data_IF_654877741991
#
_entry.id   IF_654877741991
#
_cell.length_a   1.000
_cell.length_b   1.000
_cell.length_c   1.000
_cell.angle_alpha   90.00
_cell.angle_beta   90.00
_cell.angle_gamma   90.00
#
_symmetry.space_group_name_H-M   'P 1'
#
loop_
_entity.id
_entity.type
_entity.pdbx_description
1 polymer ?
#
# COMPACT_ATOMS: atom_id res chain seq x y z
N UNK A 1 27.89 3.92 -6.92
CA UNK A 1 27.20 4.98 -5.99
C UNK A 1 25.86 5.15 -7.05
N UNK A 2 24.89 4.76 -7.09
CA UNK A 2 23.40 4.80 -7.85
C UNK A 2 23.20 5.96 -7.50
N UNK A 3 22.79 7.37 -7.75
CA UNK A 3 22.37 8.35 -7.32
C UNK A 3 21.40 8.52 -8.10
N UNK A 4 20.20 8.12 -7.97
CA UNK A 4 18.74 8.44 -8.80
C UNK A 4 18.59 9.59 -8.65
N UNK A 5 18.91 10.72 -9.84
CA UNK A 5 18.46 11.67 -9.74
C UNK A 5 17.18 11.53 -10.17
N UNK A 6 16.06 11.28 -9.34
CA UNK A 6 14.92 11.58 -10.17
C UNK A 6 14.65 12.89 -9.48
N UNK A 7 14.74 14.10 -9.77
CA UNK A 7 14.73 15.44 -9.19
C UNK A 7 13.21 15.78 -9.41
N UNK A 8 12.31 15.31 -10.36
CA UNK A 8 10.97 15.92 -10.89
C UNK A 8 9.93 14.86 -10.55
N UNK A 9 10.41 13.62 -10.07
CA UNK A 9 9.02 12.94 -10.05
C UNK A 9 8.52 12.62 -8.91
N UNK A 10 7.28 12.61 -9.05
CA UNK A 10 5.76 12.73 -7.45
C UNK A 10 6.66 10.85 -7.22
N UNK A 11 6.91 10.82 -6.39
CA UNK A 11 7.14 9.28 -5.76
C UNK A 11 6.51 9.47 -3.97
N UNK A 12 5.68 8.35 -4.49
CA UNK A 12 4.82 7.41 -3.24
C UNK A 12 5.62 6.23 -2.90
N UNK A 13 5.70 5.82 -1.39
CA UNK A 13 5.96 4.45 -1.26
C UNK A 13 4.39 4.50 0.29
N UNK A 14 4.12 3.32 -0.46
CA UNK A 14 2.68 2.48 0.60
C UNK A 14 2.39 0.94 1.12
N UNK A 15 2.05 0.86 2.07
CA UNK A 15 1.78 -0.51 3.05
C UNK A 15 2.64 -0.39 3.86
N UNK A 16 2.64 -1.89 4.47
CA UNK A 16 2.99 -2.06 5.75
C UNK A 16 4.41 -2.88 5.55
N UNK A 17 5.38 -1.84 6.62
CA UNK A 17 6.46 -2.10 6.45
C UNK A 17 7.30 -2.55 7.63
N UNK A 18 6.16 -3.22 8.53
CA UNK A 18 6.70 -3.76 9.73
C UNK A 18 7.24 -2.89 10.90
N UNK A 19 7.93 -1.45 10.04
CA UNK A 19 8.59 -0.50 10.61
C UNK A 19 7.79 0.73 11.91
N UNK A 20 8.44 0.37 13.23
CA UNK A 20 7.88 1.25 14.37
C UNK A 20 8.95 2.53 14.20
N UNK A 21 8.08 3.87 13.93
CA UNK A 21 9.21 4.56 14.06
C UNK A 21 9.30 5.41 14.94
N UNK A 22 8.16 5.25 16.28
CA UNK A 22 7.62 6.31 17.48
C UNK A 22 7.64 7.53 16.71
N UNK A 23 8.23 8.74 17.45
CA UNK A 23 8.17 10.07 17.29
C UNK A 23 9.16 10.74 16.27
N UNK A 24 10.25 9.81 16.12
CA UNK A 24 11.39 10.06 15.45
C UNK A 24 10.96 11.03 14.40
N UNK A 25 12.07 12.03 14.20
CA UNK A 25 11.75 12.99 12.72
C UNK A 25 12.23 12.14 11.57
N UNK A 26 11.45 12.05 10.25
CA UNK A 26 12.30 11.66 8.91
C UNK A 26 12.73 12.46 8.46
N UNK A 27 13.31 13.79 8.60
CA UNK A 27 13.89 14.55 8.27
C UNK A 27 14.71 14.96 8.72
N UNK A 28 15.91 15.36 7.49
CA UNK A 28 17.46 15.78 7.88
C UNK A 28 17.06 17.59 8.76
N UNK A 29 17.26 17.59 10.08
CA UNK A 29 17.67 18.20 10.55
C UNK A 29 18.74 19.01 10.62
N UNK A 30 18.67 20.10 9.86
CA UNK A 30 19.73 21.08 9.47
C UNK A 30 20.03 22.16 10.87
N UNK A 31 21.36 22.21 10.83
CA UNK A 31 21.90 22.89 11.88
C UNK A 31 22.29 24.36 11.26
N UNK A 32 21.32 25.28 12.27
CA UNK A 32 21.41 27.16 11.88
C UNK A 32 22.23 27.39 11.81
N UNK A 33 23.33 27.02 12.76
CA UNK A 33 24.78 27.42 12.43
C UNK A 33 25.93 27.04 11.57
N UNK A 34 25.49 26.22 11.03
CA UNK A 34 26.41 25.31 10.09
C UNK A 34 25.76 26.09 8.80
N UNK A 35 24.79 27.25 8.45
CA UNK A 35 24.31 27.55 7.26
C UNK A 35 25.04 28.61 6.97
N UNK A 36 24.54 29.83 8.43
CA UNK A 36 25.27 31.17 8.59
C UNK A 36 26.98 30.60 8.29
N UNK A 37 27.26 29.72 9.24
CA UNK A 37 29.12 29.23 8.53
C UNK A 37 29.54 29.21 6.81
N UNK A 38 28.45 29.11 6.20
CA UNK A 38 29.04 28.36 4.78
C UNK A 38 28.30 29.20 3.56
N UNK A 39 27.80 30.23 4.05
CA UNK A 39 27.69 31.53 3.13
C UNK A 39 26.29 31.10 1.87
N UNK A 40 25.75 29.60 2.13
CA UNK A 40 25.00 28.84 1.35
C UNK A 40 23.85 29.64 0.52
N UNK A 41 24.12 30.06 -0.85
CA UNK A 41 23.20 30.74 -1.40
C UNK A 41 22.34 29.94 -1.58
N UNK A 42 21.39 30.54 -1.55
CA UNK A 42 19.52 29.92 -1.80
C UNK A 42 18.93 29.17 -2.64
N UNK A 43 20.00 29.13 -3.80
CA UNK A 43 19.32 28.14 -4.94
C UNK A 43 20.11 26.40 -4.70
N UNK A 44 20.61 26.17 -3.80
CA UNK A 44 21.62 25.06 -3.70
C UNK A 44 20.68 23.92 -2.64
N UNK A 45 19.64 24.30 -2.28
CA UNK A 45 19.37 22.99 -1.21
C UNK A 45 17.99 22.24 -1.00
N UNK A 46 17.34 21.19 -2.26
CA UNK A 46 16.72 20.49 -2.34
C UNK A 46 16.08 20.39 -0.97
N UNK A 47 16.48 20.24 0.18
CA UNK A 47 16.22 20.23 1.73
C UNK A 47 15.38 21.39 1.97
N UNK A 48 15.73 22.33 1.69
CA UNK A 48 15.42 23.52 2.19
C UNK A 48 13.92 24.21 0.77
N UNK A 49 13.88 23.59 -0.19
CA UNK A 49 12.79 23.59 -1.17
C UNK A 49 11.92 22.72 -0.29
N UNK A 50 12.00 21.33 -0.24
CA UNK A 50 11.09 20.66 0.30
C UNK A 50 10.75 21.14 1.98
N UNK A 51 11.45 21.56 2.52
CA UNK A 51 10.65 22.45 4.02
C UNK A 51 9.83 23.59 3.46
N UNK A 52 10.20 24.62 2.59
CA UNK A 52 9.50 25.79 2.15
C UNK A 52 7.60 25.12 1.31
N UNK A 53 8.09 24.00 0.62
CA UNK A 53 7.23 23.40 0.46
C UNK A 53 5.83 22.85 1.17
N UNK A 54 6.53 22.41 1.81
CA UNK A 54 5.43 21.82 3.39
C UNK A 54 4.90 23.05 3.92
N UNK A 55 5.70 23.74 4.34
CA UNK A 55 5.45 25.07 4.78
C UNK A 55 4.36 26.18 4.39
N UNK A 56 4.84 26.14 3.11
CA UNK A 56 3.22 27.18 2.21
C UNK A 56 1.95 26.37 1.48
N UNK A 57 2.09 24.75 1.87
CA UNK A 57 0.63 23.79 1.89
C UNK A 57 0.53 23.35 3.57
N UNK A 58 0.75 24.34 4.46
CA UNK A 58 0.59 24.34 5.70
C UNK A 58 0.79 22.99 6.18
N UNK A 59 1.83 22.27 6.09
CA UNK A 59 1.92 20.99 5.82
C UNK A 59 3.44 20.70 7.21
N UNK A 60 3.17 20.14 8.69
CA UNK A 60 3.75 20.22 9.52
C UNK A 60 4.79 19.62 9.24
N UNK A 61 6.09 20.26 9.69
CA UNK A 61 7.54 19.58 9.54
C UNK A 61 7.27 18.02 11.21
N UNK A 62 6.90 18.78 11.83
CA UNK A 62 7.43 17.31 12.75
C UNK A 62 5.71 16.30 12.55
N UNK A 63 5.85 14.96 12.38
CA UNK A 63 4.67 14.37 12.49
C UNK A 63 3.92 14.18 14.00
N UNK A 64 2.58 14.21 13.90
CA UNK A 64 1.94 14.06 15.05
C UNK A 64 1.52 12.44 14.99
N UNK A 65 1.70 11.41 16.32
CA UNK A 65 1.59 9.91 16.31
C UNK A 65 1.15 9.83 17.24
N UNK A 66 -0.01 8.76 17.86
CA UNK A 66 -0.50 7.82 18.40
C UNK A 66 0.43 6.46 18.85
N UNK A 67 1.03 6.45 17.82
CA UNK A 67 2.14 4.99 18.59
C UNK A 67 2.87 5.43 19.68
N UNK A 68 2.41 4.08 20.45
CA UNK A 68 3.27 4.03 21.94
C UNK A 68 4.04 3.38 21.98
N UNK A 69 4.42 2.81 20.41
CA UNK A 69 5.98 2.02 20.93
C UNK A 69 6.67 2.96 20.59
N UNK A 70 8.26 2.63 21.41
CA UNK A 70 9.32 2.52 20.59
C UNK A 70 9.86 2.22 19.50
N UNK A 71 10.45 3.38 18.50
CA UNK A 71 10.99 2.71 17.18
C UNK A 71 12.05 1.13 17.24
N UNK A 72 11.85 1.27 16.54
CA UNK A 72 12.52 -0.60 15.95
C UNK A 72 13.71 -0.32 14.54
N UNK A 73 14.10 -1.61 14.77
CA UNK A 73 15.14 -1.57 13.59
C UNK A 73 15.13 -1.48 12.32
N UNK A 74 14.00 -1.96 12.04
CA UNK A 74 13.38 -1.36 10.58
C UNK A 74 12.74 -0.26 10.94
N UNK A 75 11.99 0.63 11.57
CA UNK A 75 11.50 1.98 12.21
C UNK A 75 12.73 3.35 11.68
N UNK A 76 14.46 2.61 12.36
CA UNK A 76 15.45 3.23 12.26
C UNK A 76 15.68 3.15 11.06
N UNK A 77 15.77 2.09 9.77
CA UNK A 77 15.98 1.95 8.77
C UNK A 77 15.25 3.08 7.90
N UNK A 78 13.85 2.57 8.11
CA UNK A 78 12.99 3.38 7.08
C UNK A 78 12.96 5.14 7.52
N UNK A 79 13.14 5.60 8.43
CA UNK A 79 13.68 6.82 8.70
C UNK A 79 15.26 7.03 8.21
N UNK A 80 16.09 6.23 8.11
CA UNK A 80 16.89 6.44 7.69
C UNK A 80 16.86 6.42 5.91
N UNK A 81 16.17 6.08 5.49
CA UNK A 81 15.50 6.25 3.96
C UNK A 81 14.60 7.06 3.67
N UNK A 82 13.96 7.61 4.37
CA UNK A 82 13.13 8.89 4.50
C UNK A 82 13.79 10.38 4.22
N UNK A 83 14.88 10.22 5.57
CA UNK A 83 15.69 11.25 5.92
C UNK A 83 16.94 11.70 4.41
N UNK A 84 17.27 10.51 3.71
CA UNK A 84 18.57 10.67 2.53
C UNK A 84 17.58 10.59 1.54
N UNK A 85 16.28 10.32 1.17
CA UNK A 85 15.89 10.43 -0.14
C UNK A 85 14.92 11.60 -0.11
N UNK A 86 14.55 12.44 1.12
CA UNK A 86 13.99 13.57 1.16
C UNK A 86 12.45 13.19 1.41
N UNK A 87 12.05 11.97 1.49
CA UNK A 87 10.70 11.43 1.98
C UNK A 87 10.31 11.74 3.34
N UNK A 88 8.62 11.69 3.43
CA UNK A 88 7.69 12.15 4.66
C UNK A 88 6.80 11.16 4.73
N UNK A 89 6.43 10.79 5.62
CA UNK A 89 5.79 10.23 6.52
C UNK A 89 4.21 10.57 6.20
N UNK A 90 3.41 10.06 5.66
CA UNK A 90 1.92 11.64 5.98
C UNK A 90 0.81 11.52 7.12
N UNK A 91 0.91 10.30 7.99
CA UNK A 91 0.34 9.99 8.57
C UNK A 91 0.97 11.28 10.15
N UNK A 92 0.05 11.66 10.75
CA UNK A 92 -0.11 13.10 11.22
C UNK A 92 -0.07 14.76 10.83
N UNK A 93 0.45 14.59 9.53
CA UNK A 93 0.44 15.66 8.70
C UNK A 93 -0.64 16.02 8.02
N UNK A 94 -1.22 15.07 7.15
CA UNK A 94 -2.11 15.59 6.28
C UNK A 94 -3.07 15.12 6.31
N UNK A 95 -4.07 15.84 5.56
CA UNK A 95 -5.94 15.43 5.70
C UNK A 95 -6.53 15.31 6.56
N UNK A 96 -7.49 14.18 7.04
CA UNK A 96 -8.10 14.06 8.05
C UNK A 96 -7.06 13.55 9.33
N UNK A 97 -6.39 13.10 8.87
CA UNK A 97 -5.20 12.26 10.13
C UNK A 97 -4.30 13.47 10.56
N UNK A 98 -4.16 14.59 10.09
CA UNK A 98 -3.38 15.78 10.46
C UNK A 98 -3.60 16.31 11.81
N UNK A 99 -2.18 15.96 12.67
CA UNK A 99 -2.72 16.75 13.98
C UNK A 99 -2.93 15.14 14.93
N UNK A 100 -3.24 14.22 13.95
CA UNK A 100 -3.67 13.33 15.05
C UNK A 100 -2.78 12.01 14.92
N UNK A 101 -2.19 11.39 13.85
CA UNK A 101 -1.49 10.38 13.71
C UNK A 101 -2.17 8.60 13.92
N UNK A 102 -3.22 8.87 13.52
CA UNK A 102 -3.71 6.96 13.85
C UNK A 102 -3.02 6.31 14.17
N UNK A 103 -3.01 5.06 14.61
CA UNK A 103 -1.83 4.03 14.88
C UNK A 103 -2.98 3.34 13.71
N UNK A 104 -2.58 1.99 13.03
CA UNK A 104 -2.56 1.39 12.11
C UNK A 104 -2.44 -0.08 12.43
N UNK A 105 -1.71 -0.50 13.30
CA UNK A 105 -1.80 -1.81 13.86
C UNK A 105 -2.35 -2.21 15.38
N UNK A 106 -3.36 -2.90 15.53
CA UNK A 106 -4.09 -3.00 17.12
C UNK A 106 -3.87 -1.91 18.13
N UNK A 107 -4.49 -1.07 17.34
CA UNK A 107 -4.20 -0.01 18.28
C UNK A 107 -2.95 0.82 19.02
N UNK A 108 -2.01 0.51 18.42
CA UNK A 108 -1.16 0.64 19.51
C UNK A 108 0.20 1.11 18.53
N UNK A 109 0.43 0.72 17.28
CA UNK A 109 1.72 1.06 16.57
C UNK A 109 0.62 1.51 14.95
N UNK A 110 1.82 2.20 14.77
CA UNK A 110 1.70 3.12 13.02
C UNK A 110 2.73 1.94 12.10
N UNK A 111 2.42 0.76 11.40
CA UNK A 111 3.14 -0.19 10.85
C UNK A 111 2.77 0.46 9.12
N UNK A 112 1.73 0.83 8.64
CA UNK A 112 1.20 0.95 7.41
C UNK A 112 1.60 2.27 7.11
N UNK A 113 2.45 2.80 6.03
CA UNK A 113 2.53 4.59 5.71
C UNK A 113 1.89 3.97 4.54
N UNK A 114 1.80 5.88 4.46
CA UNK A 114 1.76 6.11 3.14
C UNK A 114 2.98 7.42 2.94
N UNK A 115 4.04 7.31 2.11
CA UNK A 115 5.29 8.02 2.42
C UNK A 115 5.13 8.89 0.60
N UNK A 116 6.03 9.77 0.85
CA UNK A 116 5.69 10.57 0.09
C UNK A 116 6.98 11.93 -0.38
N UNK A 117 7.54 12.36 -1.47
CA UNK A 117 8.20 12.99 -1.45
C UNK A 117 7.33 14.54 -1.62
N UNK A 118 8.21 15.86 -1.11
CA UNK A 118 7.48 17.14 -1.00
C UNK A 118 6.33 17.34 -2.05
N UNK A 119 6.58 16.95 -3.65
CA UNK A 119 5.98 17.27 -4.28
C UNK A 119 4.73 16.69 -4.78
N UNK A 120 4.37 15.36 -4.13
CA UNK A 120 2.99 14.65 -3.89
C UNK A 120 2.42 15.51 -3.12
N UNK A 121 2.73 16.07 -1.98
CA UNK A 121 1.36 17.24 -1.48
C UNK A 121 0.83 17.67 -2.23
N UNK A 122 1.18 18.56 -2.84
CA UNK A 122 -0.20 19.17 -3.61
C UNK A 122 -0.85 18.48 -4.63
N UNK A 123 -0.82 17.44 -5.01
CA UNK A 123 -1.70 16.08 -5.11
C UNK A 123 -2.35 15.52 -4.42
N UNK A 124 -2.17 15.61 -3.27
CA UNK A 124 -3.05 14.37 -1.80
C UNK A 124 -4.34 15.41 -1.92
N UNK A 125 -5.43 15.49 -2.60
CA UNK A 125 -6.89 15.76 -1.70
C UNK A 125 -6.79 15.26 -0.74
N UNK A 126 -7.38 13.84 -0.19
CA UNK A 126 -7.48 13.13 1.31
C UNK A 126 -6.38 12.15 1.72
N UNK A 127 -6.16 12.05 3.08
CA UNK A 127 -5.64 11.21 3.42
C UNK A 127 -6.43 10.81 4.45
N UNK A 128 -6.75 9.40 5.33
CA UNK A 128 -7.58 8.99 6.50
C UNK A 128 -7.01 8.13 6.48
N UNK A 129 -6.70 7.81 8.07
CA UNK A 129 -6.81 6.06 8.84
C UNK A 129 -8.29 5.86 8.99
N UNK A 130 -8.45 5.34 8.55
CA UNK A 130 -10.24 4.74 8.50
C UNK A 130 -10.11 3.47 10.03
N UNK A 131 -10.89 3.79 10.80
CA UNK A 131 -11.23 3.04 11.79
C UNK A 131 -11.11 1.30 11.43
N UNK A 132 -10.69 0.55 12.43
CA UNK A 132 -10.53 -1.08 12.18
C UNK A 132 -12.06 -1.53 11.42
N UNK A 133 -11.95 -2.35 10.46
CA UNK A 133 -13.27 -3.66 10.23
C UNK A 133 -13.06 -4.67 10.37
N UNK A 134 -13.49 -5.96 10.79
CA UNK A 134 -13.49 -7.10 11.19
C UNK A 134 -13.28 -8.07 9.62
N UNK A 135 -14.29 -6.92 8.98
CA UNK A 135 -14.41 -7.82 7.27
C UNK A 135 -13.50 -7.74 6.71
N UNK A 136 -12.34 -6.64 7.01
CA UNK A 136 -11.62 -6.40 5.90
C UNK A 136 -10.22 -6.87 6.59
N UNK A 137 -10.09 -6.67 7.74
CA UNK A 137 -8.75 -6.84 8.43
C UNK A 137 -9.01 -7.79 9.90
N UNK A 138 -7.93 -8.21 10.23
CA UNK A 138 -7.79 -9.04 11.63
C UNK A 138 -7.14 -8.13 12.74
N UNK A 139 -6.42 -7.02 11.96
CA UNK A 139 -5.90 -6.32 13.17
C UNK A 139 -5.26 -4.43 12.15
N UNK A 140 -5.40 -4.45 10.92
CA UNK A 140 -5.02 -3.56 10.21
C UNK A 140 -6.51 -2.38 10.04
N UNK A 141 -6.36 -1.63 10.52
CA UNK A 141 -7.19 -0.20 9.67
C UNK A 141 -6.87 -0.03 8.67
N UNK A 142 -7.96 1.13 7.82
CA UNK A 142 -7.55 0.97 5.87
C UNK A 142 -7.28 2.44 6.10
N UNK A 143 -6.02 2.73 5.26
CA UNK A 143 -5.39 3.41 4.55
C UNK A 143 -6.46 4.55 3.61
N UNK A 144 -7.36 5.57 3.56
CA UNK A 144 -8.08 5.91 2.65
C UNK A 144 -7.11 7.59 1.93
N UNK A 145 -6.97 7.29 0.96
CA UNK A 145 -5.65 7.95 0.14
C UNK A 145 -6.26 8.71 -1.09
N UNK A 146 -7.04 9.86 -1.39
CA UNK A 146 -7.33 10.13 -2.61
C UNK A 146 -6.29 11.31 -3.36
N UNK A 147 -6.35 11.16 -4.91
CA UNK A 147 -4.67 11.85 -5.33
C UNK A 147 -5.97 12.43 -6.76
N UNK A 148 -5.44 13.86 -7.02
CA UNK A 148 -5.80 14.43 -8.00
C UNK A 148 -4.70 14.76 -8.80
N UNK A 149 -4.58 13.97 -10.36
CA UNK A 149 -3.82 13.66 -11.69
C UNK A 149 -4.39 14.93 -12.52
N UNK A 150 -3.48 15.56 -13.41
CA UNK A 150 -4.09 16.02 -14.71
C UNK A 150 -3.93 14.99 -15.52
N UNK A 151 -4.84 14.86 -16.24
CA UNK A 151 -5.23 13.65 -17.23
C UNK A 151 -5.53 12.28 -16.39
N UNK A 152 -7.12 11.99 -17.11
CA UNK A 152 -7.88 11.71 -17.99
C UNK A 152 -9.62 12.28 -17.87
N UNK A 153 -10.23 13.16 -18.32
CA UNK A 153 -11.70 13.28 -18.19
C UNK A 153 -12.44 12.18 -18.92
N UNK A 154 -11.82 11.70 -19.00
CA UNK A 154 -12.73 10.14 -18.87
C UNK A 154 -12.87 9.77 -17.33
N UNK A 155 -14.34 10.26 -17.08
CA UNK A 155 -15.01 9.52 -15.50
C UNK A 155 -14.90 8.33 -15.46
N UNK A 156 -14.13 7.44 -14.94
CA UNK A 156 -13.82 6.01 -14.91
C UNK A 156 -15.49 5.90 -14.10
N UNK A 157 -16.20 5.21 -15.49
CA UNK A 157 -17.25 4.86 -15.08
C UNK A 157 -17.24 3.56 -13.80
N UNK A 158 -17.79 3.93 -13.00
CA UNK A 158 -17.12 2.84 -12.01
C UNK A 158 -18.19 1.11 -12.95
N UNK A 159 -17.44 0.43 -13.54
CA UNK A 159 -18.04 -0.45 -13.88
C UNK A 159 -19.30 -0.78 -13.22
N UNK A 160 -20.26 -1.08 -13.36
CA UNK A 160 -21.35 -1.59 -12.62
C UNK A 160 -21.47 -2.83 -11.90
N UNK A 161 -21.22 -2.71 -10.80
CA UNK A 161 -21.09 -4.42 -10.23
C UNK A 161 -21.86 -5.35 -10.95
N UNK A 162 -21.60 -6.03 -11.83
CA UNK A 162 -21.92 -7.20 -12.30
C UNK A 162 -21.57 -8.04 -11.00
N UNK A 163 -22.20 -8.56 -10.58
CA UNK A 163 -22.13 -9.33 -9.29
C UNK A 163 -21.94 -10.70 -10.20
N UNK A 164 -19.90 -10.55 -10.24
CA UNK A 164 -19.33 -11.94 -10.59
C UNK A 164 -19.91 -12.81 -9.36
N UNK A 165 -20.59 -13.70 -9.80
CA UNK A 165 -20.47 -15.10 -9.27
C UNK A 165 -19.69 -15.51 -8.58
N UNK A 166 -19.58 -15.43 -7.10
CA UNK A 166 -18.24 -15.95 -6.20
C UNK A 166 -18.09 -16.99 -6.91
N UNK A 167 -17.17 -17.60 -7.27
CA UNK A 167 -16.50 -19.08 -7.95
C UNK A 167 -15.10 -18.82 -6.63
N UNK A 168 -15.86 -19.52 -5.26
CA UNK A 168 -14.99 -19.89 -4.39
C UNK A 168 -14.32 -20.78 -4.84
N UNK A 169 -13.17 -20.86 -5.32
CA UNK A 169 -12.25 -21.96 -5.74
C UNK A 169 -11.35 -21.52 -4.16
N UNK A 170 -11.88 -23.07 -3.81
CA UNK A 170 -10.88 -23.41 -2.67
C UNK A 170 -9.07 -24.10 -2.96
N UNK A 171 -8.46 -23.29 -2.58
CA UNK A 171 -7.02 -24.05 -2.54
C UNK A 171 -6.85 -25.42 -2.36
N UNK A 172 -6.37 -26.62 -2.79
CA UNK A 172 -5.83 -27.66 -2.72
C UNK A 172 -4.82 -28.10 -2.70
N UNK A 173 -3.70 -28.16 -1.64
CA UNK A 173 -2.44 -28.36 -1.67
C UNK A 173 -2.32 -29.89 -2.03
N UNK A 174 -2.74 -30.46 -2.39
CA UNK A 174 -2.43 -32.30 -3.45
C UNK A 174 -2.88 -31.96 -4.59
N UNK A 175 -3.75 -30.85 -5.34
CA UNK A 175 -3.88 -30.27 -6.82
C UNK A 175 -2.74 -29.18 -7.40
N UNK A 176 -1.52 -29.33 -6.30
CA UNK A 176 -0.42 -27.93 -7.00
C UNK A 176 0.42 -28.30 -8.08
N UNK A 177 0.44 -30.02 -8.36
CA UNK A 177 1.01 -30.72 -9.50
C UNK A 177 0.21 -30.27 -10.56
N UNK A 178 -0.92 -30.97 -10.81
CA UNK A 178 -2.29 -30.26 -11.54
C UNK A 178 -2.10 -28.99 -11.92
N UNK A 179 -2.30 -28.29 -10.95
CA UNK A 179 -2.29 -26.63 -11.69
C UNK A 179 -0.96 -25.73 -12.20
N UNK A 180 0.41 -26.43 -11.64
CA UNK A 180 1.67 -26.46 -12.25
C UNK A 180 1.41 -27.10 -13.13
N UNK A 181 1.26 -27.71 -14.02
CA UNK A 181 0.73 -28.67 -15.44
C UNK A 181 0.31 -27.39 -16.34
N UNK A 182 -1.22 -27.24 -15.39
CA UNK A 182 -1.97 -26.54 -16.24
C UNK A 182 -1.68 -24.77 -16.89
N UNK A 183 -0.67 -24.63 -15.73
CA UNK A 183 -0.42 -23.32 -16.04
C UNK A 183 0.83 -23.50 -17.34
N UNK A 184 1.72 -24.28 -16.84
CA UNK A 184 2.66 -24.82 -17.96
C UNK A 184 2.12 -24.98 -19.47
N UNK A 185 0.89 -25.56 -19.65
CA UNK A 185 0.18 -25.47 -20.82
C UNK A 185 0.23 -24.03 -21.64
N UNK A 186 -0.39 -23.26 -20.57
CA UNK A 186 -0.62 -21.63 -21.16
C UNK A 186 0.56 -20.87 -21.11
N UNK A 187 1.67 -21.26 -21.19
CA UNK A 187 2.46 -20.36 -20.30
C UNK A 187 3.66 -19.78 -21.98
N UNK A 188 3.60 -20.58 -22.87
CA UNK A 188 3.24 -20.34 -24.56
C UNK A 188 2.55 -19.04 -24.93
N UNK A 189 1.47 -18.73 -24.41
CA UNK A 189 0.70 -17.84 -24.82
C UNK A 189 0.59 -16.85 -24.01
N UNK A 190 0.91 -16.80 -22.51
CA UNK A 190 1.07 -15.40 -21.97
C UNK A 190 2.48 -14.79 -22.45
N UNK A 191 3.17 -16.16 -22.69
CA UNK A 191 4.54 -15.24 -23.19
C UNK A 191 4.58 -14.38 -24.75
N UNK A 192 3.26 -15.31 -25.77
CA UNK A 192 3.34 -14.58 -26.73
C UNK A 192 2.71 -13.17 -26.60
N UNK A 193 1.46 -13.00 -25.35
CA UNK A 193 0.61 -11.75 -25.14
C UNK A 193 1.71 -11.26 -24.89
N UNK A 194 2.52 -11.15 -23.93
CA UNK A 194 3.65 -10.77 -23.59
C UNK A 194 4.12 -9.86 -24.59
N UNK A 195 4.96 -10.65 -25.45
CA UNK A 195 5.23 -10.16 -26.45
C UNK A 195 4.95 -9.06 -27.98
N UNK A 196 3.42 -9.60 -27.57
CA UNK A 196 2.52 -8.27 -28.86
C UNK A 196 2.49 -7.22 -28.00
N UNK A 197 2.53 -6.71 -26.71
CA UNK A 197 2.28 -5.68 -26.29
C UNK A 197 3.33 -4.74 -27.12
N UNK A 198 4.61 -5.06 -27.75
CA UNK A 198 5.79 -4.43 -28.38
C UNK A 198 5.61 -4.40 -29.56
N UNK A 199 4.35 -4.68 -30.31
CA UNK A 199 4.54 -5.10 -31.42
C UNK A 199 3.52 -3.92 -32.27
N UNK A 200 2.40 -3.16 -31.66
CA UNK A 200 1.20 -2.57 -32.37
C UNK A 200 1.06 -0.81 -31.96
N UNK A 201 0.61 -0.48 -33.13
CA UNK A 201 0.00 1.05 -32.68
C UNK A 201 -0.84 1.26 -31.79
N UNK A 202 -2.02 0.76 -31.37
CA UNK A 202 -3.10 1.04 -30.26
C UNK A 202 -1.97 1.95 -29.42
N UNK A 203 -3.07 2.41 -28.01
CA UNK A 203 -2.53 3.31 -27.21
C UNK A 203 -2.07 2.49 -25.90
N UNK A 204 -1.03 2.34 -25.44
CA UNK A 204 -0.27 1.65 -24.46
C UNK A 204 -1.43 1.58 -23.12
N UNK A 205 -1.83 2.01 -22.98
CA UNK A 205 -3.46 1.68 -21.94
C UNK A 205 -4.15 0.58 -22.47
N UNK A 206 -4.59 0.85 -23.69
CA UNK A 206 -5.41 0.04 -23.93
C UNK A 206 -4.94 -1.46 -24.13
N UNK A 207 -3.86 -1.68 -24.72
CA UNK A 207 -3.25 -3.00 -24.66
C UNK A 207 -2.79 -3.45 -23.45
N UNK A 208 -2.31 -2.67 -22.38
CA UNK A 208 -1.89 -2.92 -21.20
C UNK A 208 -3.44 -3.87 -20.56
N UNK A 209 -4.16 -3.03 -20.93
CA UNK A 209 -5.71 -3.76 -20.15
C UNK A 209 -6.14 -4.85 -20.76
N UNK A 210 -5.82 -4.69 -22.09
CA UNK A 210 -6.75 -6.17 -22.61
C UNK A 210 -5.90 -6.95 -22.33
N UNK A 211 -4.35 -7.11 -22.67
CA UNK A 211 -3.39 -7.90 -22.34
C UNK A 211 -3.49 -8.53 -20.82
N UNK A 212 -3.54 -7.83 -20.26
CA UNK A 212 -4.21 -8.15 -18.43
C UNK A 212 -5.29 -8.72 -18.20
N UNK A 213 -6.14 -8.51 -18.85
CA UNK A 213 -7.80 -9.47 -18.80
C UNK A 213 -7.62 -10.59 -19.33
N UNK A 214 -6.68 -11.13 -20.72
CA UNK A 214 -6.50 -12.07 -21.24
C UNK A 214 -5.44 -13.02 -20.29
N UNK A 215 -4.99 -12.76 -19.80
CA UNK A 215 -3.75 -13.59 -18.68
C UNK A 215 -4.77 -13.61 -17.80
N UNK A 216 -5.43 -13.16 -17.46
CA UNK A 216 -6.26 -13.24 -16.04
C UNK A 216 -7.02 -14.09 -16.50
N UNK A 217 -8.05 -14.47 -17.48
CA UNK A 217 -8.68 -15.32 -18.30
C UNK A 217 -8.28 -16.70 -18.18
N UNK A 218 -6.91 -16.67 -19.26
CA UNK A 218 -6.06 -17.69 -19.01
C UNK A 218 -5.28 -18.36 -17.58
N UNK A 219 -5.52 -17.41 -16.75
CA UNK A 219 -5.27 -18.32 -15.51
C UNK A 219 -6.31 -18.89 -14.51
N UNK A 220 -7.10 -18.01 -14.78
CA UNK A 220 -8.64 -18.51 -14.12
C UNK A 220 -9.04 -19.78 -14.92
N UNK A 221 -9.14 -20.41 -16.13
CA UNK A 221 -9.16 -21.58 -16.89
C UNK A 221 -8.29 -22.22 -16.63
N UNK A 222 -6.95 -22.13 -16.56
CA UNK A 222 -6.23 -23.09 -15.87
C UNK A 222 -6.20 -23.01 -14.39
N UNK A 223 -6.63 -22.86 -13.13
CA UNK A 223 -7.42 -22.72 -12.15
C UNK A 223 -8.27 -23.49 -12.21
N UNK A 224 -9.41 -23.65 -12.45
CA UNK A 224 -10.56 -24.11 -13.07
C UNK A 224 -10.76 -25.23 -13.25
N UNK A 225 -9.70 -25.78 -14.33
CA UNK A 225 -9.39 -27.03 -14.36
C UNK A 225 -8.22 -28.00 -13.89
N UNK A 226 -7.78 -26.90 -12.47
CA UNK A 226 -7.05 -27.79 -11.60
C UNK A 226 -8.14 -27.82 -10.23
N UNK A 227 -8.77 -26.83 -9.64
CA UNK A 227 -9.30 -27.29 -8.79
C UNK A 227 -10.62 -27.19 -9.01
N UNK A 228 -11.60 -26.96 -9.93
CA UNK A 228 -13.23 -27.28 -10.46
C UNK A 228 -13.89 -26.45 -9.69
N UNK A 229 -15.20 -26.36 -10.35
CA UNK A 229 -16.26 -24.78 -10.15
C UNK A 229 -16.84 -25.84 -8.85
N UNK A 230 -16.84 -25.48 -7.90
CA UNK A 230 -17.46 -25.37 -6.43
C UNK A 230 -18.96 -25.00 -7.10
N UNK A 231 -20.58 -25.09 -7.17
CA UNK A 231 -21.70 -24.83 -7.23
C UNK A 231 -21.73 -24.46 -5.69
N UNK A 232 -22.35 -23.30 -5.19
CA UNK A 232 -23.04 -23.79 -4.07
C UNK A 232 -24.07 -24.07 -4.55
N UNK A 233 -24.46 -25.29 -3.72
CA UNK A 233 -25.86 -26.38 -3.48
C UNK A 233 -26.23 -25.13 -2.04
N UNK A 234 -27.40 -25.22 -2.28
CA UNK A 234 -27.78 -23.70 -0.79
C UNK A 234 -27.59 -24.76 0.77
N UNK A 235 -27.36 -23.32 1.11
CA UNK A 235 -27.13 -23.71 2.53
C UNK A 235 -27.80 -24.41 3.46
N UNK A 236 -27.64 -25.38 3.42
CA UNK A 236 -27.82 -26.41 4.75
C UNK A 236 -27.09 -25.94 5.86
N UNK A 237 -28.13 -25.34 6.70
CA UNK A 237 -27.21 -24.53 7.85
C UNK A 237 -26.92 -26.66 8.90
N UNK A 238 -26.49 -26.68 8.83
CA UNK A 238 -25.88 -27.47 9.95
C UNK A 238 -24.73 -27.20 11.10
N UNK A 239 -25.49 -27.22 12.15
CA UNK A 239 -24.27 -26.32 12.96
C UNK A 239 -23.15 -26.91 13.25
N UNK A 240 -21.83 -26.51 12.76
CA UNK A 240 -20.46 -26.65 12.93
C UNK A 240 -20.16 -27.05 14.38
N UNK A 241 -19.46 -28.60 14.63
CA UNK A 241 -18.67 -28.72 15.64
C UNK A 241 -17.76 -28.30 15.51
N UNK A 242 -18.15 -27.43 17.07
CA UNK A 242 -16.45 -26.79 17.83
C UNK A 242 -15.33 -27.71 17.25
N UNK A 243 -14.10 -27.13 16.87
CA UNK A 243 -13.07 -27.53 17.05
C UNK A 243 -12.18 -27.65 17.89
N UNK A 244 -11.23 -28.67 18.82
CA UNK A 244 -11.04 -28.24 20.32
C UNK A 244 -10.18 -27.17 20.87
N UNK A 245 -9.47 -27.08 19.79
CA UNK A 245 -8.24 -25.89 20.02
C UNK A 245 -8.70 -24.18 20.26
N UNK A 246 -10.08 -24.23 20.07
CA UNK A 246 -10.28 -22.77 20.24
C UNK A 246 -10.95 -22.71 21.87
N UNK A 247 -11.38 -24.02 22.82
CA UNK A 247 -11.50 -23.60 24.16
C UNK A 247 -10.20 -23.60 24.58
N UNK A 248 -9.56 -22.36 24.83
CA UNK A 248 -8.66 -21.92 26.23
C UNK A 248 -9.80 -21.64 27.38
N UNK A 249 -9.70 -22.24 28.56
CA UNK A 249 -10.57 -22.24 29.47
C UNK A 249 -9.68 -20.66 30.16
N UNK A 250 -10.80 -19.58 30.38
CA UNK A 250 -11.03 -18.60 31.82
C UNK A 250 -11.02 -19.41 33.24
N UNK A 251 -9.73 -19.55 33.63
CA UNK A 251 -10.23 -20.04 35.02
C UNK A 251 -9.95 -19.19 35.78
N UNK A 252 -11.11 -18.62 36.53
CA UNK A 252 -11.07 -17.81 37.63
C UNK A 252 -9.93 -17.80 38.52
N UNK A 253 -9.86 -16.90 39.24
CA UNK A 253 -8.51 -16.79 40.26
C UNK A 253 -9.36 -16.86 41.47
N UNK A 254 -8.18 -17.76 42.69
CA UNK A 254 -8.81 -18.42 43.48
C UNK A 254 -9.41 -17.24 44.39
N UNK A 255 -9.97 -17.65 45.37
CA UNK A 255 -10.73 -17.03 46.98
C UNK A 255 -8.98 -16.69 48.21
#
# INVERSE_FOLDING_TARGET
MIQFLAEDTPITLIGDFNARTSDIPDFTQVDDNLFEILEIENDIDIQFNDHINLTLNNIPLDRFTQDIKHANNYGNKLLNMCRKTNMYITSGRFGADRYIGKVTCKDTSVLDYFIVNSKVFSIIEEFEVIGFDPLFSDVHPRLHILLQTEKTTERYQQPESQMIHKLTVKWKPEKVNVFKENVNLIDSEIIHLCNSLEASDESPETKINRTNEKICELLIEAASKSFGYAKKGGFNKNPKKLQPWFCNHMASPPQ
#
